data_IF_767282921632
#
_entry.id   IF_767282921632
#
_cell.length_a   1.000
_cell.length_b   1.000
_cell.length_c   1.000
_cell.angle_alpha   90.00
_cell.angle_beta   90.00
_cell.angle_gamma   90.00
#
_symmetry.space_group_name_H-M   'P 1'
#
loop_
_entity.id
_entity.type
_entity.pdbx_description
1 polymer ?
#
# COMPACT_ATOMS: atom_id res chain seq x y z
N UNK A 1 -10.63 -0.88 -20.86
CA UNK A 1 -9.46 -1.93 -21.58
C UNK A 1 -8.19 -2.38 -20.35
N UNK A 2 -8.77 -2.99 -19.28
CA UNK A 2 -8.28 -3.65 -18.06
C UNK A 2 -6.78 -4.71 -18.49
N UNK A 3 -5.49 -4.06 -18.31
CA UNK A 3 -4.33 -4.66 -18.90
C UNK A 3 -4.47 -5.13 -17.36
N UNK A 4 -4.22 -6.66 -17.36
CA UNK A 4 -4.22 -7.78 -16.21
C UNK A 4 -2.56 -8.17 -16.63
N UNK A 5 -1.92 -7.21 -15.97
CA UNK A 5 -0.67 -7.42 -16.01
C UNK A 5 -0.61 -7.97 -14.90
N UNK A 6 0.37 -9.53 -14.79
CA UNK A 6 0.73 -10.32 -13.81
C UNK A 6 1.27 -9.57 -13.05
N UNK A 7 0.79 -9.14 -11.64
CA UNK A 7 0.97 -8.77 -10.41
C UNK A 7 2.71 -9.05 -9.95
N UNK A 8 3.81 -9.01 -10.20
CA UNK A 8 4.99 -10.01 -9.76
C UNK A 8 4.64 -9.53 -8.28
N UNK A 9 4.88 -10.65 -7.51
CA UNK A 9 5.05 -10.40 -5.54
C UNK A 9 6.31 -10.96 -5.34
N UNK A 10 6.77 -9.96 -4.32
CA UNK A 10 7.83 -10.31 -3.73
C UNK A 10 7.92 -10.48 -2.68
N UNK A 11 8.82 -11.74 -2.58
CA UNK A 11 8.88 -11.73 -0.66
C UNK A 11 9.55 -10.87 -0.15
N UNK A 12 9.20 -11.00 1.22
CA UNK A 12 9.71 -10.11 2.50
C UNK A 12 11.05 -9.44 2.37
N UNK A 13 11.86 -11.00 2.58
CA UNK A 13 13.40 -11.42 2.29
C UNK A 13 14.14 -10.80 1.25
N UNK A 14 13.30 -10.97 -0.07
CA UNK A 14 14.48 -10.42 -1.26
C UNK A 14 14.03 -9.24 -1.70
N UNK A 15 13.15 -8.63 -1.52
CA UNK A 15 12.74 -7.19 -0.77
C UNK A 15 13.93 -5.98 -0.34
N UNK A 16 14.34 -6.69 1.17
CA UNK A 16 15.12 -5.93 1.94
C UNK A 16 16.40 -6.59 1.30
N UNK A 17 16.70 -7.67 0.46
CA UNK A 17 18.05 -7.72 -0.26
C UNK A 17 18.18 -6.84 -2.02
N UNK A 18 16.90 -6.78 -1.96
CA UNK A 18 16.90 -5.63 -3.14
C UNK A 18 17.54 -4.61 -2.44
N UNK A 19 16.84 -3.92 -1.58
CA UNK A 19 16.35 -2.48 -1.26
C UNK A 19 18.32 -2.35 -0.70
N UNK A 20 19.07 -3.45 0.09
CA UNK A 20 20.13 -3.59 0.65
C UNK A 20 21.46 -3.43 -0.72
N UNK A 21 20.99 -3.89 -1.83
CA UNK A 21 21.70 -3.97 -2.91
C UNK A 21 21.64 -2.67 -3.98
N UNK A 22 20.44 -1.62 -3.29
CA UNK A 22 19.91 -0.42 -4.08
C UNK A 22 19.54 -0.33 -5.91
N UNK A 23 18.86 -1.39 -5.62
CA UNK A 23 18.04 -2.30 -6.85
C UNK A 23 16.60 -1.42 -6.85
N UNK A 24 16.19 -1.07 -5.92
CA UNK A 24 14.70 -0.50 -5.76
C UNK A 24 15.06 1.01 -6.15
N UNK A 25 14.21 1.34 -7.39
CA UNK A 25 14.26 3.03 -7.77
C UNK A 25 13.16 3.76 -7.15
N UNK A 26 12.28 2.65 -7.12
CA UNK A 26 10.62 3.56 -6.48
C UNK A 26 10.03 2.96 -5.41
N UNK A 27 9.25 3.62 -4.53
CA UNK A 27 8.09 2.45 -4.15
C UNK A 27 6.89 3.43 -3.85
N UNK A 28 5.89 2.86 -3.98
CA UNK A 28 4.59 3.70 -3.91
C UNK A 28 3.41 2.78 -3.16
N UNK A 29 2.57 3.06 -2.03
CA UNK A 29 1.27 3.07 -1.63
C UNK A 29 0.29 2.83 -2.35
N UNK A 30 -0.55 1.73 -2.64
CA UNK A 30 -1.99 2.16 -3.37
C UNK A 30 -2.83 1.05 -3.03
N UNK A 31 -4.34 1.43 -3.62
CA UNK A 31 -5.46 0.53 -2.99
C UNK A 31 -5.18 -0.62 -4.03
N UNK A 32 -5.62 -1.75 -3.35
CA UNK A 32 -5.70 -2.74 -3.71
C UNK A 32 -7.20 -3.60 -2.90
N UNK A 33 -7.86 -4.98 -4.34
CA UNK A 33 -8.82 -5.43 -3.14
C UNK A 33 -9.57 -5.66 -1.91
N UNK A 34 -8.34 -5.99 -0.58
CA UNK A 34 -8.50 -5.86 0.73
C UNK A 34 -7.71 -4.84 1.54
N UNK A 35 -7.57 -3.57 1.15
CA UNK A 35 -7.08 -2.68 1.91
C UNK A 35 -5.85 -1.98 1.07
N UNK A 36 -4.47 -1.53 1.13
CA UNK A 36 -3.36 -0.55 0.75
C UNK A 36 -2.51 -1.70 0.70
N UNK A 37 -1.59 -2.06 -0.87
CA UNK A 37 -0.79 -2.46 -0.80
C UNK A 37 0.63 -1.81 -0.76
N UNK A 38 2.07 -2.49 -0.56
CA UNK A 38 3.25 -1.40 -1.12
C UNK A 38 3.26 -2.18 -3.16
N UNK A 39 4.09 -1.50 -3.77
CA UNK A 39 4.56 -1.70 -4.97
C UNK A 39 5.72 -1.21 -4.68
N UNK A 40 6.91 -2.04 -5.65
CA UNK A 40 8.07 -1.14 -5.72
C UNK A 40 8.39 -1.40 -7.33
N UNK A 41 9.65 -0.47 -7.77
CA UNK A 41 10.05 -0.90 -9.30
C UNK A 41 11.61 -1.35 -8.41
N UNK A 42 11.51 -2.30 -9.05
CA UNK A 42 12.89 -3.05 -8.77
C UNK A 42 13.45 -3.25 -10.50
N UNK A 43 14.32 -2.77 -10.46
CA UNK A 43 15.09 -2.47 -12.46
C UNK A 43 14.00 -2.06 -12.69
N UNK A 44 13.64 -3.60 -13.89
CA UNK A 44 12.64 -2.61 -15.05
C UNK A 44 11.19 -3.31 -14.47
N UNK A 45 10.84 -3.51 -13.55
CA UNK A 45 9.71 -4.44 -13.49
C UNK A 45 8.93 -3.81 -11.68
N UNK A 46 7.86 -4.16 -11.58
CA UNK A 46 6.87 -3.05 -10.60
C UNK A 46 7.02 -4.51 -9.80
N UNK A 47 6.87 -4.53 -8.85
CA UNK A 47 6.14 -5.89 -7.55
C UNK A 47 6.25 -5.62 -6.48
N UNK A 48 4.45 -6.15 -6.15
CA UNK A 48 4.26 -5.84 -4.98
C UNK A 48 4.62 -6.94 -3.96
N UNK A 49 4.48 -6.18 -2.79
CA UNK A 49 5.18 -6.85 -1.50
C UNK A 49 4.11 -8.32 -0.47
N UNK A 50 4.64 -9.08 -0.54
CA UNK A 50 4.29 -10.10 -0.37
C UNK A 50 4.29 -10.36 1.45
N UNK A 51 3.47 -11.21 2.09
CA UNK A 51 3.38 -11.52 3.17
C UNK A 51 4.12 -12.67 3.75
N UNK A 52 4.66 -12.50 5.05
CA UNK A 52 5.67 -13.83 5.05
C UNK A 52 5.45 -15.06 4.92
N UNK A 53 3.55 -15.32 4.93
CA UNK A 53 3.55 -16.79 4.39
C UNK A 53 3.02 -16.74 3.08
N UNK A 54 3.15 -15.89 1.97
CA UNK A 54 2.79 -15.82 0.86
C UNK A 54 1.87 -15.05 0.39
N UNK A 55 1.45 -14.98 -1.15
CA UNK A 55 0.24 -13.87 -1.42
C UNK A 55 0.60 -12.61 -1.32
N UNK A 56 -0.14 -11.69 -1.38
CA UNK A 56 -0.39 -10.07 -1.41
C UNK A 56 -0.19 -9.88 -0.07
N UNK A 57 0.62 -8.99 0.84
CA UNK A 57 0.51 -7.80 1.88
C UNK A 57 -0.82 -6.78 2.00
N UNK A 58 -1.62 -6.78 2.58
CA UNK A 58 -2.53 -5.99 2.63
C UNK A 58 -2.29 -5.07 3.93
N UNK A 59 -2.68 -3.80 3.82
CA UNK A 59 -2.34 -2.88 5.12
C UNK A 59 -3.51 -1.97 5.56
N UNK A 60 -3.98 -1.61 6.32
CA UNK A 60 -5.21 -1.56 7.05
C UNK A 60 -5.23 0.28 6.92
N UNK A 61 -3.84 0.69 6.83
CA UNK A 61 -3.61 2.30 7.38
C UNK A 61 -2.08 2.85 6.55
N UNK A 62 -2.39 3.66 6.19
CA UNK A 62 -0.88 4.26 5.57
C UNK A 62 0.35 4.35 6.64
N UNK A 63 0.36 4.51 7.84
CA UNK A 63 1.42 4.45 8.75
C UNK A 63 1.60 3.02 8.82
N UNK A 64 0.89 2.24 9.05
CA UNK A 64 1.03 0.58 8.63
C UNK A 64 2.09 0.41 7.72
N UNK A 65 1.58 0.74 6.59
CA UNK A 65 2.81 0.59 5.12
C UNK A 65 3.73 1.35 4.91
N UNK A 66 4.05 2.71 5.98
CA UNK A 66 5.05 2.95 5.86
C UNK A 66 6.20 2.93 7.05
N UNK A 67 5.29 2.38 7.90
CA UNK A 67 6.31 1.75 9.08
C UNK A 67 7.50 0.09 8.74
N UNK A 68 6.99 -0.35 7.33
CA UNK A 68 7.62 -1.40 6.72
C UNK A 68 8.81 -0.74 5.74
N UNK A 69 8.06 -0.17 5.08
CA UNK A 69 8.78 1.07 4.05
C UNK A 69 9.90 1.52 4.50
N UNK A 70 9.74 2.31 6.08
CA UNK A 70 11.05 2.52 6.71
C UNK A 70 11.92 1.43 7.49
N UNK A 71 11.35 0.27 7.83
CA UNK A 71 12.28 -0.81 8.34
C UNK A 71 12.90 -1.45 7.16
N UNK A 72 12.68 -0.99 5.61
CA UNK A 72 13.29 -1.49 4.76
C UNK A 72 14.38 -0.41 4.53
N UNK A 73 14.75 0.89 5.06
CA UNK A 73 15.75 2.05 4.54
C UNK A 73 14.19 2.54 3.24
N UNK A 74 13.33 2.43 3.28
CA UNK A 74 12.74 3.15 2.27
C UNK A 74 12.07 4.31 3.18
N UNK A 75 12.65 5.77 2.98
CA UNK A 75 12.34 6.88 3.73
C UNK A 75 10.91 7.80 2.48
N UNK A 76 11.04 7.57 1.37
CA UNK A 76 10.35 8.38 0.70
C UNK A 76 9.67 7.67 -0.25
N UNK A 77 8.42 7.64 -0.18
CA UNK A 77 7.83 6.67 -0.98
C UNK A 77 6.27 7.71 -1.55
N UNK A 78 5.89 7.39 -2.83
CA UNK A 78 4.13 8.01 -3.57
C UNK A 78 3.28 7.20 -3.07
N UNK A 79 2.05 7.66 -2.41
CA UNK A 79 0.91 7.53 -2.32
C UNK A 79 -0.35 7.66 -3.15
N UNK A 80 -1.02 6.51 -3.63
CA UNK A 80 -1.77 6.83 -4.83
C UNK A 80 -3.07 6.30 -3.80
N UNK A 81 -4.50 7.43 -3.54
CA UNK A 81 -5.23 7.05 -2.70
C UNK A 81 -6.41 7.29 -3.44
N UNK A 82 -6.68 7.15 -5.31
CA UNK A 82 -7.85 7.74 -5.94
C UNK A 82 -8.83 6.29 -5.53
N UNK A 83 -8.44 5.03 -5.15
CA UNK A 83 -9.86 3.74 -4.60
C UNK A 83 -9.49 3.72 -3.29
N UNK A 84 -9.05 4.28 -2.44
CA UNK A 84 -8.89 3.94 -0.81
C UNK A 84 -9.63 5.00 -0.40
N UNK A 85 -10.49 4.43 1.04
CA UNK A 85 -11.06 5.56 1.82
C UNK A 85 -10.71 5.15 3.19
N UNK A 86 -9.85 6.28 3.45
CA UNK A 86 -9.48 6.02 5.54
C UNK A 86 -10.23 5.92 6.32
N UNK A 87 -9.89 4.77 6.87
CA UNK A 87 -10.81 4.16 8.26
C UNK A 87 -11.63 5.82 9.13
N UNK A 88 -10.63 6.27 9.35
CA UNK A 88 -10.85 8.16 9.77
C UNK A 88 -12.09 9.08 9.54
N UNK A 89 -12.29 8.78 7.97
CA UNK A 89 -13.00 9.45 7.46
C UNK A 89 -14.64 8.95 7.21
N UNK A 90 -14.39 7.88 7.47
CA UNK A 90 -15.86 6.56 7.64
C UNK A 90 -16.34 7.07 9.10
N UNK A 91 -15.32 7.33 9.77
CA UNK A 91 -16.43 7.54 10.99
C UNK A 91 -16.51 8.83 11.62
N UNK A 92 -15.77 9.66 10.85
CA UNK A 92 -16.40 11.39 10.73
C UNK A 92 -18.13 11.09 10.54
N UNK A 93 -18.30 10.49 9.41
CA UNK A 93 -19.85 10.46 8.91
C UNK A 93 -20.78 9.78 9.79
N UNK A 94 -20.26 8.54 10.74
CA UNK A 94 -21.07 8.24 11.57
C UNK A 94 -21.14 9.03 12.70
N UNK A 95 -20.73 9.87 13.10
CA UNK A 95 -20.21 10.82 14.17
C UNK A 95 -21.05 12.51 13.99
N UNK A 96 -21.46 12.86 12.68
CA UNK A 96 -21.79 14.07 12.40
C UNK A 96 -22.97 13.61 12.88
N UNK A 97 -23.38 14.93 13.98
CA UNK A 97 -25.09 15.29 14.51
C UNK A 97 -26.06 14.60 13.13
N UNK A 98 -26.80 13.47 13.84
CA UNK A 98 -28.13 13.82 12.60
C UNK A 98 -29.02 14.91 12.87
N UNK A 99 -28.59 15.82 11.76
CA UNK A 99 -29.42 17.08 11.66
C UNK A 99 -30.87 16.65 11.17
N UNK A 100 -31.48 16.40 12.43
CA UNK A 100 -33.09 15.81 11.95
C UNK A 100 -33.52 17.01 11.54
N UNK A 101 -34.25 17.23 9.90
CA UNK A 101 -34.78 18.79 9.80
C UNK A 101 -35.78 18.27 10.40
N UNK A 102 -36.23 19.06 11.46
CA UNK A 102 -37.45 19.61 12.05
C UNK A 102 -38.17 20.62 11.66
N UNK A 103 -39.54 19.80 10.33
CA UNK A 103 -40.11 20.69 9.78
C UNK A 103 -41.04 21.56 11.05
#
# INVERSE_FOLDING_TARGET
MMLTTTVSVVAPKILKELVAAGSVSSARVESGDKGLVIVVRAGMNERVLGAARGGLRYFQSLDGAASVLQSYGIMRFDVNTEHWVPKTMIRGYKQAPIVEDTE
#
